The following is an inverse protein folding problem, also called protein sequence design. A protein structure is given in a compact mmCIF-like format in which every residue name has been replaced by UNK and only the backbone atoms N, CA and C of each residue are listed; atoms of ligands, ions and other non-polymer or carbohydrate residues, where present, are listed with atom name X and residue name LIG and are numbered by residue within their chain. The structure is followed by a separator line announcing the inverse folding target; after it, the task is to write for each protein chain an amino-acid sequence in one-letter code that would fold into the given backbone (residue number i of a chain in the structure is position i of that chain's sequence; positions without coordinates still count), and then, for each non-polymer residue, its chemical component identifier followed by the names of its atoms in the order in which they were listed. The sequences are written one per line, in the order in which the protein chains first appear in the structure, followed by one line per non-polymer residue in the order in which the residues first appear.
data_IF_458542542963
#
_entry.id   IF_458542542963
#
_cell.length_a   1.000
_cell.length_b   1.000
_cell.length_c   1.000
_cell.angle_alpha   90.00
_cell.angle_beta   90.00
_cell.angle_gamma   90.00
#
_symmetry.space_group_name_H-M   'P 1'
#
loop_
_entity.id
_entity.type
_entity.pdbx_description
1 polymer ?
#
# COMPACT_ATOMS: atom_id res chain seq x y z
N UNK A 1 -4.09 15.62 1.63
CA UNK A 1 -4.93 15.06 -0.25
C UNK A 1 -5.65 16.45 -0.47
N UNK A 2 -6.98 16.35 0.52
CA UNK A 2 -8.04 17.04 0.14
C UNK A 2 -7.88 18.48 0.56
N UNK A 3 -6.45 18.84 1.63
CA UNK A 3 -6.57 20.21 1.58
C UNK A 3 -5.76 20.79 0.43
N UNK A 4 -5.16 19.87 -0.12
CA UNK A 4 -3.79 20.08 -1.12
C UNK A 4 -5.05 20.24 -2.55
N UNK A 5 -6.03 19.40 -2.62
CA UNK A 5 -6.83 20.01 -3.93
C UNK A 5 -7.53 20.95 -3.94
N UNK A 6 -7.99 21.12 -2.84
CA UNK A 6 -8.75 22.41 -2.32
C UNK A 6 -7.49 24.00 -2.89
N UNK A 7 -6.71 23.62 -2.59
CA UNK A 7 -5.77 24.80 -2.33
C UNK A 7 -5.10 25.29 -3.78
N UNK A 8 -5.46 23.95 -4.55
CA UNK A 8 -5.07 24.20 -6.22
C UNK A 8 -6.02 24.96 -6.78
N UNK A 9 -5.74 26.15 -7.01
CA UNK A 9 -6.10 27.71 -7.62
C UNK A 9 -6.40 27.18 -8.76
N UNK A 10 -6.07 26.27 -9.86
CA UNK A 10 -5.59 25.96 -11.24
C UNK A 10 -6.73 25.07 -11.72
N UNK A 11 -7.54 24.47 -11.35
CA UNK A 11 -7.60 22.88 -11.09
C UNK A 11 -6.94 21.93 -11.92
N UNK A 12 -5.89 21.96 -11.68
CA UNK A 12 -4.60 21.27 -12.29
C UNK A 12 -4.59 20.44 -11.42
N UNK A 13 -4.59 19.04 -11.37
CA UNK A 13 -3.89 18.18 -11.03
C UNK A 13 -2.59 17.67 -11.08
N UNK A 14 -1.86 17.05 -10.55
CA UNK A 14 -0.62 16.28 -11.42
C UNK A 14 -0.27 14.94 -11.39
N UNK A 15 -1.27 14.09 -10.49
CA UNK A 15 -1.91 12.90 -10.83
C UNK A 15 -2.61 11.95 -9.77
N UNK A 16 -3.88 12.16 -10.10
CA UNK A 16 -4.91 10.87 -8.84
C UNK A 16 -4.26 10.10 -8.64
N UNK A 17 -3.47 9.63 -9.26
CA UNK A 17 -2.96 7.86 -9.21
C UNK A 17 -2.20 8.27 -7.54
N UNK A 18 -0.95 9.10 -8.28
CA UNK A 18 -0.11 9.35 -7.37
C UNK A 18 -0.69 10.05 -5.91
N UNK A 19 -1.73 10.27 -5.91
CA UNK A 19 -2.11 10.64 -4.35
C UNK A 19 -3.18 10.08 -3.91
N UNK A 20 -4.29 8.91 -4.61
CA UNK A 20 -4.85 7.86 -4.23
C UNK A 20 -3.61 6.71 -3.94
N UNK A 21 -2.64 6.60 -4.07
CA UNK A 21 -1.76 5.54 -3.70
C UNK A 21 -0.85 5.86 -2.23
N UNK A 22 -0.50 7.66 -2.22
CA UNK A 22 -0.23 8.02 -1.05
C UNK A 22 -1.34 8.04 -0.01
N UNK A 23 -2.38 7.98 0.00
CA UNK A 23 -3.56 7.94 0.47
C UNK A 23 -3.73 6.53 1.08
N UNK A 24 -3.79 5.38 0.27
CA UNK A 24 -3.35 3.73 0.44
C UNK A 24 -2.42 3.59 1.48
N UNK A 25 -0.89 4.20 1.04
CA UNK A 25 -0.13 3.64 1.73
C UNK A 25 -0.26 4.19 3.09
N UNK A 26 -0.38 5.12 3.14
CA UNK A 26 -0.58 6.13 4.66
C UNK A 26 -1.29 5.42 5.82
N UNK A 27 -2.47 4.14 5.08
CA UNK A 27 -3.44 3.37 5.99
C UNK A 27 -3.05 2.54 6.02
N UNK A 28 -2.14 1.45 5.29
CA UNK A 28 -1.69 0.43 5.16
C UNK A 28 -0.66 0.35 6.06
N UNK A 29 -0.01 1.24 6.09
CA UNK A 29 2.03 1.18 6.62
C UNK A 29 1.47 1.70 8.16
N UNK A 30 0.04 2.83 8.64
CA UNK A 30 -0.25 3.47 10.01
C UNK A 30 -0.96 1.59 10.39
N UNK A 31 -1.73 1.10 9.93
CA UNK A 31 -2.50 0.14 10.59
C UNK A 31 -1.20 -1.04 10.84
N UNK A 32 -0.32 -1.91 9.79
CA UNK A 32 0.50 -2.67 9.93
C UNK A 32 1.43 -2.29 10.84
N UNK A 33 2.67 -1.03 10.47
CA UNK A 33 3.36 -0.63 11.19
C UNK A 33 3.60 0.55 12.12
N UNK A 34 2.42 1.28 12.30
CA UNK A 34 1.91 2.46 13.22
C UNK A 34 3.34 3.82 12.83
N UNK A 35 3.11 3.30 11.58
CA UNK A 35 4.39 4.81 10.96
C UNK A 35 3.22 5.30 9.80
N UNK A 36 3.10 7.03 10.28
CA UNK A 36 2.36 7.79 9.02
C UNK A 36 3.09 8.78 8.49
N UNK A 37 4.56 8.33 8.65
CA UNK A 37 5.50 9.24 7.71
C UNK A 37 5.81 8.89 6.34
N UNK A 38 5.81 8.10 5.78
CA UNK A 38 5.87 7.22 4.73
C UNK A 38 6.37 8.13 3.31
N UNK A 39 5.69 9.66 3.55
CA UNK A 39 5.69 10.41 1.93
C UNK A 39 7.12 11.31 2.04
N UNK A 40 8.06 11.51 3.06
CA UNK A 40 9.45 11.73 3.64
C UNK A 40 10.12 11.42 3.29
N UNK A 41 11.18 11.32 2.96
CA UNK A 41 12.82 10.82 3.35
C UNK A 41 13.03 10.63 5.00
N UNK A 42 13.07 9.49 5.26
CA UNK A 42 13.50 9.84 6.99
C UNK A 42 14.77 10.09 6.73
N UNK A 43 15.31 10.52 7.87
CA UNK A 43 16.72 10.85 8.68
C UNK A 43 17.82 9.63 7.86
N UNK A 44 18.42 9.93 6.83
CA UNK A 44 19.55 8.46 6.29
C UNK A 44 19.76 7.69 4.94
N UNK A 45 17.86 8.20 4.53
CA UNK A 45 17.37 7.81 3.57
C UNK A 45 17.65 9.29 2.44
N UNK A 46 17.40 8.57 1.27
CA UNK A 46 17.30 9.62 -0.18
C UNK A 46 16.02 9.95 -0.56
N UNK A 47 15.64 8.68 -0.69
CA UNK A 47 13.67 8.48 -1.33
C UNK A 47 12.99 8.25 -0.04
N UNK A 48 11.63 8.64 -0.16
CA UNK A 48 10.92 8.14 0.89
C UNK A 48 10.36 6.62 1.00
N UNK A 49 9.52 6.12 1.96
CA UNK A 49 9.45 4.67 1.66
C UNK A 49 8.07 4.37 0.59
N UNK A 50 7.51 5.26 0.19
CA UNK A 50 6.35 5.46 -0.93
C UNK A 50 7.27 5.75 -2.29
N UNK A 51 8.51 6.50 -2.40
CA UNK A 51 9.08 6.37 -3.99
C UNK A 51 9.96 5.40 -3.77
N UNK A 52 10.55 4.75 -2.73
CA UNK A 52 11.17 3.46 -3.00
C UNK A 52 10.45 2.27 -3.08
N UNK A 53 8.98 1.84 -2.63
CA UNK A 53 7.66 1.05 -2.99
C UNK A 53 7.57 1.25 -4.36
N UNK A 54 7.12 2.36 -4.72
CA UNK A 54 6.80 2.99 -6.29
C UNK A 54 7.65 2.68 -7.25
N UNK A 55 8.77 2.90 -7.11
CA UNK A 55 10.39 2.32 -8.05
C UNK A 55 10.21 1.12 -8.05
N UNK A 56 10.62 0.49 -6.97
CA UNK A 56 10.62 -1.19 -7.21
C UNK A 56 9.58 -1.73 -7.31
N UNK A 57 8.34 -1.22 -7.35
CA UNK A 57 7.15 -1.78 -8.29
C UNK A 57 7.13 -1.41 -9.81
N UNK A 58 7.54 -0.12 -10.13
CA UNK A 58 7.25 0.16 -11.26
C UNK A 58 8.32 -0.53 -12.18
N UNK A 59 9.60 -0.78 -11.69
CA UNK A 59 10.97 -1.06 -12.55
C UNK A 59 11.00 -2.75 -13.02
N UNK A 60 9.99 -3.48 -12.00
CA UNK A 60 9.78 -4.95 -11.67
C UNK A 60 9.44 -5.76 -12.80
N UNK A 61 8.54 -5.01 -13.63
CA UNK A 61 7.63 -5.17 -14.30
C UNK A 61 7.94 -4.50 -16.08
N UNK A 62 9.01 -3.58 -15.99
CA UNK A 62 9.15 -2.62 -17.50
C UNK A 62 9.99 -3.39 -18.34
N UNK A 63 9.66 -4.13 -19.33
CA UNK A 63 10.03 -4.56 -20.65
C UNK A 63 11.77 -4.75 -20.73
N UNK A 64 12.53 -3.91 -19.84
CA UNK A 64 13.79 -3.00 -20.14
C UNK A 64 14.50 -3.93 -19.30
N UNK A 65 14.04 -4.15 -17.92
CA UNK A 65 14.66 -4.76 -17.03
C UNK A 65 14.61 -6.45 -17.79
N UNK A 66 13.38 -6.86 -18.13
CA UNK A 66 13.62 -8.12 -18.47
C UNK A 66 15.04 -8.76 -19.49
N UNK A 67 14.86 -7.20 -20.33
CA UNK A 67 16.27 -7.31 -21.21
C UNK A 67 18.28 -7.38 -21.20
N UNK A 68 17.76 -6.69 -19.33
CA UNK A 68 19.30 -6.07 -18.68
C UNK A 68 19.12 -7.21 -17.69
N UNK A 69 18.71 -7.95 -17.66
CA UNK A 69 18.92 -9.07 -16.30
C UNK A 69 20.23 -9.78 -16.35
N UNK A 70 19.64 -10.49 -17.77
CA UNK A 70 21.35 -11.41 -17.88
C UNK A 70 22.49 -10.50 -17.89
N UNK A 71 22.91 -8.66 -18.16
CA UNK A 71 23.89 -8.47 -18.08
C UNK A 71 24.46 -7.91 -16.85
N UNK A 72 23.46 -7.94 -15.53
CA UNK A 72 23.66 -7.48 -14.28
C UNK A 72 24.55 -8.47 -13.91
N UNK A 73 25.13 -10.22 -13.89
CA UNK A 73 25.91 -11.11 -13.74
C UNK A 73 27.18 -10.49 -14.48
N UNK A 74 27.57 -9.31 -15.05
CA UNK A 74 28.70 -9.39 -15.74
C UNK A 74 29.32 -7.66 -15.03
N UNK A 75 30.15 -8.28 -14.11
CA UNK A 75 30.69 -6.90 -13.09
C UNK A 75 31.23 -5.81 -14.19
N UNK A 76 31.70 -5.71 -15.71
CA UNK A 76 32.46 -4.94 -16.48
C UNK A 76 31.33 -4.02 -17.08
N UNK A 77 30.03 -4.70 -17.05
CA UNK A 77 28.87 -3.97 -17.67
C UNK A 77 27.90 -2.67 -16.72
N UNK A 78 28.54 -3.33 -15.34
CA UNK A 78 27.91 -2.90 -13.88
C UNK A 78 27.88 -1.20 -14.28
N UNK A 79 29.10 -0.74 -14.79
CA UNK A 79 29.33 0.56 -14.68
C UNK A 79 28.97 1.36 -16.23
N UNK A 80 28.31 0.93 -16.99
CA UNK A 80 27.57 1.13 -18.26
C UNK A 80 26.24 0.90 -17.88
N UNK A 81 25.74 0.98 -16.98
CA UNK A 81 24.11 0.44 -16.30
C UNK A 81 23.63 2.00 -16.53
N UNK A 82 22.12 2.25 -17.60
CA UNK A 82 21.28 3.03 -17.62
C UNK A 82 20.97 3.78 -15.88
N UNK A 83 20.67 5.04 -15.92
CA UNK A 83 20.20 5.98 -15.24
C UNK A 83 18.87 5.22 -14.08
N UNK A 84 18.03 4.61 -14.77
CA UNK A 84 16.90 3.67 -13.85
C UNK A 84 17.52 3.02 -13.73
N UNK A 85 18.29 2.33 -13.86
CA UNK A 85 19.01 0.77 -13.07
C UNK A 85 19.46 1.00 -12.03
N UNK A 86 20.16 2.47 -12.14
CA UNK A 86 20.84 2.73 -10.82
C UNK A 86 19.79 3.57 -9.81
N UNK A 87 19.03 3.99 -10.42
CA UNK A 87 17.51 4.39 -9.15
C UNK A 87 17.28 3.55 -8.49
N UNK A 88 16.96 1.94 -9.49
CA UNK A 88 16.04 1.03 -8.82
C UNK A 88 17.32 0.25 -7.70
N UNK A 89 18.57 0.37 -7.74
CA UNK A 89 19.25 -0.58 -7.33
C UNK A 89 19.45 0.22 -5.98
N UNK A 90 19.39 1.86 -6.30
CA UNK A 90 19.05 2.27 -4.45
C UNK A 90 17.91 2.50 -4.28
N UNK A 91 16.61 2.43 -4.92
CA UNK A 91 15.61 1.98 -4.23
C UNK A 91 15.36 0.63 -3.48
N UNK A 92 16.03 -0.15 -3.85
CA UNK A 92 15.99 -1.59 -3.77
C UNK A 92 16.69 -1.62 -2.40
N UNK A 93 17.51 -0.69 -2.27
CA UNK A 93 19.07 -0.89 -1.33
C UNK A 93 17.79 -0.15 -0.10
N UNK A 94 17.33 1.05 -0.10
CA UNK A 94 16.66 1.96 0.90
C UNK A 94 15.52 1.53 1.20
N UNK A 95 14.63 0.50 0.31
CA UNK A 95 13.36 0.04 0.47
C UNK A 95 13.88 -1.08 1.60
N UNK A 96 14.98 -2.04 1.08
CA UNK A 96 15.43 -2.77 2.44
C UNK A 96 15.83 -2.41 3.83
N UNK A 97 16.52 -1.29 3.60
CA UNK A 97 16.64 -0.38 5.27
C UNK A 97 15.71 -0.59 5.81
N UNK A 98 14.57 0.33 5.04
CA UNK A 98 12.85 0.67 5.45
C UNK A 98 12.77 -0.61 6.43
N UNK A 99 12.61 -1.89 5.53
CA UNK A 99 11.82 -2.90 6.21
C UNK A 99 12.82 -3.28 7.59
N UNK A 100 13.82 -3.07 7.44
CA UNK A 100 14.63 -3.73 8.93
C UNK A 100 14.71 -2.63 9.92
N UNK A 101 14.14 -1.52 9.50
CA UNK A 101 13.72 -0.22 10.25
C UNK A 101 12.59 -0.58 11.04
N UNK A 102 11.86 -0.83 10.16
CA UNK A 102 10.42 -0.96 10.85
C UNK A 102 10.46 -2.64 11.75
N UNK A 103 11.10 -3.58 11.45
CA UNK A 103 11.12 -4.64 11.88
C UNK A 103 11.79 -4.42 13.52
N UNK A 104 13.26 -3.70 13.33
CA UNK A 104 13.66 -2.94 14.44
C UNK A 104 12.90 -2.33 15.77
N UNK A 105 12.22 -1.42 15.42
CA UNK A 105 11.02 -0.48 15.99
C UNK A 105 10.35 -1.18 16.58
N UNK A 106 9.58 -2.14 15.82
CA UNK A 106 8.60 -2.91 16.25
C UNK A 106 9.06 -3.91 17.63
N UNK A 107 10.15 -4.57 17.32
CA UNK A 107 10.78 -5.64 18.19
C UNK A 107 11.16 -4.79 19.42
N UNK A 108 11.29 -3.43 19.52
CA UNK A 108 11.65 -2.57 20.55
C UNK A 108 10.66 -2.21 21.01
N UNK A 109 8.86 -1.79 20.22
CA UNK A 109 8.10 -1.22 21.26
C UNK A 109 7.64 -2.86 21.91
N UNK A 110 7.76 -3.91 20.99
CA UNK A 110 7.23 -5.31 22.21
C UNK A 110 7.60 -5.58 23.41
N UNK A 111 9.77 -5.19 23.32
CA UNK A 111 10.23 -5.48 24.24
C UNK A 111 10.18 -4.07 25.57
N UNK A 112 10.00 -2.96 24.98
CA UNK A 112 8.99 -2.12 26.32
C UNK A 112 7.54 -2.00 27.01
N UNK A 113 7.08 -3.27 26.34
CA UNK A 113 5.81 -3.23 27.40
C UNK A 113 4.72 -2.49 27.27
N UNK A 114 5.15 -1.30 26.12
CA UNK A 114 4.43 -0.56 25.38
C UNK A 114 2.37 -1.04 25.54
N UNK A 115 1.82 -0.65 26.20
CA UNK A 115 0.02 -1.00 25.97
C UNK A 115 -0.22 -0.52 24.31
N UNK A 116 0.36 -0.59 22.95
CA UNK A 116 0.00 0.09 22.02
C UNK A 116 -1.11 -0.54 21.54
N UNK A 117 -2.00 -0.66 20.25
CA UNK A 117 -2.64 -1.14 19.27
C UNK A 117 -1.78 -2.14 18.76
N UNK A 118 -1.76 -3.45 19.00
CA UNK A 118 -0.60 -4.38 18.49
C UNK A 118 -0.72 -4.31 16.79
N UNK A 119 0.37 -3.85 15.66
CA UNK A 119 0.32 -3.89 14.74
C UNK A 119 0.46 -5.07 13.93
N UNK A 120 -0.07 -5.05 12.63
CA UNK A 120 0.00 -6.36 12.24
C UNK A 120 0.92 -7.39 12.58
N UNK A 121 2.38 -6.26 12.45
CA UNK A 121 3.62 -7.09 12.01
C UNK A 121 4.31 -7.84 13.62
N UNK A 122 3.83 -7.19 14.59
CA UNK A 122 3.84 -7.26 16.02
C UNK A 122 3.28 -8.16 16.26
N UNK A 123 1.61 -8.82 15.62
CA UNK A 123 1.17 -9.74 15.91
C UNK A 123 1.69 -11.33 15.24
N UNK A 124 2.14 -10.65 14.04
CA UNK A 124 2.90 -12.11 13.28
C UNK A 124 3.71 -12.14 14.17
N UNK A 125 4.77 -11.33 14.61
CA UNK A 125 6.03 -12.44 15.44
C UNK A 125 5.75 -12.64 16.85
N UNK A 126 4.75 -12.36 17.72
CA UNK A 126 4.08 -12.63 18.33
C UNK A 126 3.45 -14.24 18.18
N UNK A 127 2.73 -14.41 17.70
CA UNK A 127 2.12 -15.29 16.67
C UNK A 127 3.10 -16.08 16.43
N UNK A 128 4.44 -16.21 15.43
CA UNK A 128 5.59 -16.83 15.52
C UNK A 128 6.33 -17.54 15.96
N UNK A 129 6.10 -17.01 17.54
CA UNK A 129 6.96 -17.37 18.58
C UNK A 129 6.14 -17.95 19.61
N UNK A 130 4.76 -18.70 19.12
CA UNK A 130 3.68 -19.55 19.91
C UNK A 130 3.63 -20.98 19.28
N UNK A 131 3.84 -21.03 18.21
CA UNK A 131 4.02 -22.10 17.47
C UNK A 131 4.64 -23.17 18.66
N UNK A 132 4.14 -23.97 19.46
CA UNK A 132 4.64 -24.83 20.17
C UNK A 132 4.62 -26.56 19.53
N UNK A 133 5.19 -27.01 18.53
CA UNK A 133 5.02 -27.70 17.42
C UNK A 133 5.89 -28.69 18.88
N UNK A 134 5.01 -29.88 19.24
CA UNK A 134 5.36 -31.37 20.51
C UNK A 134 6.37 -32.23 19.67
N UNK A 135 7.43 -31.12 18.86
CA UNK A 135 8.31 -32.36 18.42
C UNK A 135 9.48 -31.46 17.54
N UNK A 136 10.40 -31.03 19.20
CA UNK A 136 12.26 -31.38 18.38
C UNK A 136 12.92 -30.44 17.23
N UNK A 137 12.06 -29.02 17.10
CA UNK A 137 12.74 -28.41 15.75
C UNK A 137 12.76 -27.32 16.52
N UNK A 138 13.52 -26.28 16.90
CA UNK A 138 13.88 -24.85 17.65
C UNK A 138 12.35 -24.11 17.21
N UNK A 139 12.20 -23.42 18.29
CA UNK A 139 10.96 -22.41 18.09
C UNK A 139 11.15 -22.13 16.66
N UNK A 140 9.80 -21.89 15.67
CA UNK A 140 9.38 -21.58 14.42
C UNK A 140 9.44 -20.32 14.72
N UNK A 141 10.33 -19.06 15.24
CA UNK A 141 9.96 -17.73 14.80
C UNK A 141 10.58 -17.09 13.47
N UNK A 142 9.72 -16.21 13.06
CA UNK A 142 9.97 -15.96 11.55
C UNK A 142 11.10 -14.85 11.43
N UNK A 143 12.04 -15.59 10.82
CA UNK A 143 13.35 -15.19 10.28
C UNK A 143 13.32 -13.58 9.70
N UNK A 144 14.27 -12.43 9.96
CA UNK A 144 14.17 -11.25 9.48
C UNK A 144 13.83 -11.20 7.52
N UNK A 145 14.08 -11.91 7.23
CA UNK A 145 13.76 -12.30 5.56
C UNK A 145 12.39 -12.43 5.69
N UNK A 146 11.73 -13.22 6.48
CA UNK A 146 10.30 -13.83 6.06
C UNK A 146 9.56 -12.76 6.75
N UNK A 147 10.06 -11.77 7.74
CA UNK A 147 9.52 -10.80 8.27
C UNK A 147 9.74 -9.48 7.11
N UNK A 148 10.66 -9.63 6.42
CA UNK A 148 10.88 -8.84 5.11
C UNK A 148 10.35 -8.84 4.04
N UNK A 149 9.39 -10.12 3.70
CA UNK A 149 8.91 -10.43 3.02
C UNK A 149 7.60 -10.53 3.47
N UNK A 150 6.83 -10.50 5.00
CA UNK A 150 5.97 -10.29 4.74
C UNK A 150 5.12 -8.63 4.87
N UNK A 151 6.66 -8.06 5.34
CA UNK A 151 5.87 -6.17 5.14
C UNK A 151 6.11 -5.79 3.81
N UNK A 152 6.83 -6.21 2.83
CA UNK A 152 6.74 -6.04 1.50
C UNK A 152 5.42 -6.57 1.27
N UNK A 153 4.77 -8.18 1.30
CA UNK A 153 3.50 -7.93 0.90
C UNK A 153 2.17 -7.45 1.17
N UNK A 154 2.57 -6.48 2.73
CA UNK A 154 1.47 -5.68 2.90
C UNK A 154 1.51 -4.44 2.27
N UNK A 155 2.74 -4.18 2.33
CA UNK A 155 2.74 -2.83 1.46
C UNK A 155 2.07 -2.59 -0.04
N UNK A 156 2.49 -3.63 -0.62
CA UNK A 156 2.50 -3.98 -2.07
C UNK A 156 0.96 -4.12 -2.46
N UNK A 157 0.31 -5.50 -1.62
CA UNK A 157 -1.28 -5.63 -1.87
C UNK A 157 -2.22 -4.44 -1.09
N UNK A 158 -1.30 -3.53 0.05
CA UNK A 158 -2.55 -2.55 0.73
C UNK A 158 -2.48 -1.77 -0.59
N UNK A 159 -1.37 -1.40 -1.26
CA UNK A 159 -1.40 0.25 -1.98
C UNK A 159 -1.70 -0.09 -3.31
N UNK A 160 -1.40 -0.97 -4.04
CA UNK A 160 -1.50 -0.66 -5.58
C UNK A 160 -3.03 -1.20 -6.00
N UNK A 161 -3.73 -2.13 -5.55
CA UNK A 161 -5.22 -2.47 -5.49
C UNK A 161 -6.00 -1.63 -5.07
N UNK A 162 -5.78 -0.98 -3.69
CA UNK A 162 -6.69 0.03 -3.17
C UNK A 162 -6.09 1.26 -3.96
N UNK A 163 -5.07 1.68 -4.46
CA UNK A 163 -5.10 2.98 -5.55
C UNK A 163 -5.77 3.12 -6.39
N UNK A 164 -5.75 2.14 -6.77
CA UNK A 164 -6.49 2.10 -8.48
C UNK A 164 -7.78 2.11 -8.55
N UNK A 165 -8.25 1.22 -7.25
CA UNK A 165 -9.78 1.57 -6.98
C UNK A 165 -10.29 3.07 -6.78
N UNK A 166 -9.57 3.31 -5.52
CA UNK A 166 -10.18 4.66 -5.55
C UNK A 166 -10.04 5.77 -6.49
N UNK A 167 -8.66 5.37 -7.62
CA UNK A 167 -8.67 6.46 -8.97
C UNK A 167 -10.16 6.40 -9.31
N UNK A 168 -10.23 4.76 -9.72
CA UNK A 168 -11.43 5.39 -10.46
C UNK A 168 -12.29 5.12 -10.37
N UNK A 169 -12.97 4.93 -9.15
CA UNK A 169 -14.20 6.01 -7.69
C UNK A 169 -14.47 7.07 -8.66
N UNK A 170 -13.48 7.70 -8.24
CA UNK A 170 -13.30 9.22 -8.37
C UNK A 170 -13.58 9.69 -9.61
N UNK A 171 -12.85 8.65 -10.75
CA UNK A 171 -13.15 9.19 -12.28
C UNK A 171 -14.23 9.39 -12.81
N UNK A 172 -14.87 7.66 -12.49
CA UNK A 172 -16.27 7.26 -12.76
C UNK A 172 -17.78 8.70 -12.05
N UNK A 173 -17.41 8.66 -10.66
CA UNK A 173 -18.03 9.38 -10.21
C UNK A 173 -18.03 10.95 -11.07
N UNK A 174 -17.21 11.59 -10.99
CA UNK A 174 -16.61 12.61 -12.08
C UNK A 174 -17.27 12.62 -13.50
N UNK A 175 -17.44 11.49 -13.97
CA UNK A 175 -18.07 11.08 -15.10
C UNK A 175 -19.45 10.95 -15.12
N UNK A 176 -20.59 10.40 -14.12
CA UNK A 176 -21.73 10.39 -13.90
C UNK A 176 -21.82 11.28 -13.02
N UNK A 177 -22.24 12.90 -12.75
CA UNK A 177 -22.90 13.35 -11.52
C UNK A 177 -24.53 12.92 -11.40
N UNK A 178 -25.07 12.42 -11.98
CA UNK A 178 -26.26 11.85 -11.23
C UNK A 178 -25.91 10.79 -10.18
N UNK A 179 -24.83 10.04 -10.10
CA UNK A 179 -24.72 8.94 -9.41
C UNK A 179 -24.04 9.49 -8.17
N UNK A 180 -23.04 10.55 -8.64
CA UNK A 180 -22.22 11.43 -7.67
C UNK A 180 -23.36 12.28 -6.99
N UNK A 181 -24.46 12.65 -7.40
CA UNK A 181 -25.30 13.24 -6.39
C UNK A 181 -26.28 12.38 -5.38
N UNK A 182 -26.55 11.04 -6.43
CA UNK A 182 -27.38 10.02 -5.67
C UNK A 182 -26.54 9.83 -4.11
N UNK A 183 -25.06 9.80 -4.30
CA UNK A 183 -24.71 9.12 -3.00
C UNK A 183 -24.09 10.47 -2.36
N UNK A 184 -24.13 11.44 -3.01
CA UNK A 184 -23.98 12.97 -2.10
C UNK A 184 -25.39 12.96 -1.19
N UNK A 185 -26.71 12.68 -1.56
CA UNK A 185 -27.42 12.84 -1.04
C UNK A 185 -27.63 11.71 0.44
N UNK A 186 -27.13 10.96 0.31
CA UNK A 186 -27.31 10.10 1.20
C UNK A 186 -25.96 10.13 2.25
N UNK A 187 -25.01 10.63 2.00
CA UNK A 187 -23.99 11.45 2.86
C UNK A 187 -24.26 12.47 4.16
N UNK A 188 -25.03 13.42 3.09
CA UNK A 188 -25.65 14.72 3.56
C UNK A 188 -27.13 13.98 5.15
N UNK A 189 -27.56 12.88 4.52
CA UNK A 189 -28.93 12.48 5.63
C UNK A 189 -27.95 11.94 6.66
N UNK A 190 -26.69 11.04 6.51
CA UNK A 190 -26.46 9.77 7.11
C UNK A 190 -25.43 11.09 7.79
N UNK A 191 -24.45 12.36 7.65
CA UNK A 191 -23.79 12.88 8.09
C UNK A 191 -24.69 14.51 9.01
N UNK A 192 -25.88 14.33 8.60
CA UNK A 192 -26.00 15.92 9.32
C UNK A 192 -27.05 14.87 10.59
N UNK A 193 -27.08 13.88 11.12
CA UNK A 193 -27.64 13.18 12.29
C UNK A 193 -26.31 13.29 13.11
N UNK A 194 -24.82 13.01 12.96
CA UNK A 194 -24.29 13.08 13.60
C UNK A 194 -23.09 14.31 14.04
N UNK A 195 -22.91 15.23 13.96
CA UNK A 195 -22.22 16.66 13.27
C UNK A 195 -21.69 17.00 15.00
N UNK A 196 -21.86 16.16 15.84
CA UNK A 196 -21.29 16.35 17.09
C UNK A 196 -20.53 15.80 18.17
N UNK A 197 -20.31 14.54 17.53
CA UNK A 197 -19.51 12.95 18.59
C UNK A 197 -19.26 12.02 17.03
N UNK A 198 -18.03 12.20 17.44
CA UNK A 198 -16.65 11.28 17.00
C UNK A 198 -17.43 10.58 15.88
N UNK A 199 -17.46 10.44 14.94
CA UNK A 199 -18.05 9.52 13.47
C UNK A 199 -17.66 7.99 13.75
N UNK A 200 -18.16 7.55 14.51
CA UNK A 200 -18.27 5.96 14.86
C UNK A 200 -18.08 5.11 13.80
N UNK A 201 -17.27 4.91 13.21
CA UNK A 201 -17.30 4.46 11.54
C UNK A 201 -18.27 3.33 11.91
N UNK A 202 -18.26 2.27 12.38
CA UNK A 202 -18.94 1.22 12.96
C UNK A 202 -20.62 1.47 12.89
N UNK A 203 -21.15 2.66 13.27
CA UNK A 203 -22.08 3.38 13.28
C UNK A 203 -22.47 4.10 11.89
N UNK A 204 -21.69 4.31 11.04
CA UNK A 204 -21.85 5.30 10.11
C UNK A 204 -21.63 4.00 8.74
N UNK A 205 -20.91 3.66 8.55
CA UNK A 205 -20.44 2.76 7.67
C UNK A 205 -21.86 1.67 6.87
N UNK A 206 -22.64 1.15 8.06
CA UNK A 206 -23.62 0.27 7.54
C UNK A 206 -24.76 0.91 7.07
N UNK A 207 -24.98 2.59 7.57
CA UNK A 207 -25.81 3.31 6.87
C UNK A 207 -25.56 3.42 5.49
N UNK A 208 -24.20 3.60 4.75
CA UNK A 208 -23.82 3.99 3.72
C UNK A 208 -24.09 2.92 2.47
N UNK A 209 -25.43 2.70 2.28
CA UNK A 209 -25.71 2.16 1.32
C UNK A 209 -25.44 1.86 -0.09
N UNK A 210 -25.73 3.74 -0.19
CA UNK A 210 -25.14 3.99 -1.92
C UNK A 210 -23.77 3.56 -1.78
N UNK A 211 -22.95 4.20 -1.27
CA UNK A 211 -21.96 4.04 -1.43
C UNK A 211 -21.24 3.07 -1.45
N UNK A 212 -21.46 1.91 -0.67
CA UNK A 212 -21.59 0.33 -1.37
C UNK A 212 -21.78 -0.03 -2.33
N UNK A 213 -23.11 0.28 -2.69
CA UNK A 213 -23.21 -0.41 -3.96
C UNK A 213 -22.46 0.11 -5.34
N UNK A 214 -21.80 1.50 -5.10
CA UNK A 214 -21.10 2.24 -5.87
C UNK A 214 -19.90 1.60 -6.18
N UNK A 215 -19.26 1.40 -4.58
CA UNK A 215 -17.63 0.45 -4.72
C UNK A 215 -17.98 -1.25 -4.62
N UNK A 216 -19.10 -1.96 -4.79
CA UNK A 216 -19.03 -3.11 -5.08
C UNK A 216 -19.20 -3.24 -6.26
N UNK A 217 -19.94 -2.41 -7.47
CA UNK A 217 -20.22 -2.18 -9.14
C UNK A 217 -18.85 -1.95 -9.33
N UNK A 218 -18.48 -1.02 -8.85
CA UNK A 218 -16.32 -0.79 -9.27
C UNK A 218 -15.51 -2.20 -9.16
N UNK A 219 -15.46 -2.27 -8.29
CA UNK A 219 -14.58 -4.18 -7.86
C UNK A 219 -14.79 -4.97 -8.81
N UNK A 220 -15.87 -5.21 -9.12
CA UNK A 220 -16.64 -6.39 -9.94
C UNK A 220 -15.80 -5.95 -11.60
N UNK A 221 -16.24 -4.13 -12.22
CA UNK A 221 -15.76 -4.11 -13.35
C UNK A 221 -14.11 -3.73 -13.50
N UNK A 222 -13.28 -3.49 -12.69
CA UNK A 222 -11.89 -3.95 -12.08
C UNK A 222 -11.27 -5.38 -12.86
N UNK A 223 -12.13 -5.89 -11.53
CA UNK A 223 -11.85 -7.68 -11.60
C UNK A 223 -12.50 -7.76 -12.88
N UNK A 224 -13.51 -7.75 -13.85
CA UNK A 224 -13.27 -8.12 -15.30
C UNK A 224 -12.40 -7.79 -15.94
N UNK A 225 -11.88 -6.29 -15.94
CA UNK A 225 -10.23 -5.84 -16.32
C UNK A 225 -9.53 -6.68 -16.76
N UNK A 226 -9.14 -7.09 -15.85
CA UNK A 226 -8.09 -8.64 -15.46
C UNK A 226 -8.15 -9.72 -16.70
N UNK A 227 -7.66 -9.91 -17.70
CA UNK A 227 -7.70 -10.84 -19.04
C UNK A 227 -7.79 -11.89 -18.17
N UNK A 228 -8.72 -13.13 -18.23
CA UNK A 228 -7.97 -14.71 -18.02
C UNK A 228 -6.90 -14.73 -18.52
N UNK A 229 -5.68 -15.55 -17.65
CA UNK A 229 -5.31 -16.08 -18.53
C UNK A 229 -5.38 -17.43 -19.39
N UNK A 230 -4.67 -17.14 -20.66
CA UNK A 230 -5.05 -18.08 -21.59
C UNK A 230 -5.34 -19.83 -20.98
N UNK A 231 -6.63 -20.29 -21.24
CA UNK A 231 -6.84 -21.93 -21.16
C UNK A 231 -5.92 -22.50 -21.88
N UNK A 232 -4.70 -23.20 -21.10
CA UNK A 232 -3.23 -24.41 -21.63
C UNK A 232 -5.10 -24.78 -21.67
N UNK A 233 -5.66 -25.40 -23.15
CA UNK A 233 -5.91 -26.53 -23.89
C UNK A 233 -5.08 -27.34 -23.93
N UNK A 234 -5.18 -28.63 -22.83
CA UNK A 234 -4.66 -29.86 -22.94
C UNK A 234 -5.18 -30.58 -24.13
N UNK A 235 -3.40 -31.01 -24.95
CA UNK A 235 -3.92 -31.52 -26.09
C UNK A 235 -3.44 -33.24 -25.74
#
# INVERSE_FOLDING_TARGET
MIEQWLSSSDGKWKSMIKDTSTLALNVISSVAFENTEVNKPTPGHALSLRDTLVTVMSTSISPTMEGILPFLQFPILQSLLPSDVKDLLQAMHEFRQYMNEIIVTEREAMTSGQTRVSALISTLIEASGQVKTESRASKARLSDTELRGNIFIFLVGGLESTSITLSYAIALLAVHPDIQDWVVEELDEVLSDNVNSEMEYVRVFPRLKRVMAVMVRLDLLVALAIPNPPRIVEC
#
